data_IF_901525547155
#
_entry.id   IF_901525547155
#
_cell.length_a   1.000
_cell.length_b   1.000
_cell.length_c   1.000
_cell.angle_alpha   90.00
_cell.angle_beta   90.00
_cell.angle_gamma   90.00
#
_symmetry.space_group_name_H-M   'P 1'
#
loop_
_entity.id
_entity.type
_entity.pdbx_description
1 polymer ?
#
# COMPACT_ATOMS: atom_id res chain seq x y z
N UNK A 1 -19.65 -22.60 7.88
CA UNK A 1 -18.84 -23.23 7.41
C UNK A 1 -19.28 -24.78 8.29
N UNK A 2 -18.81 -25.74 7.66
CA UNK A 2 -18.86 -26.79 8.35
C UNK A 2 -17.40 -27.34 8.40
N UNK A 3 -16.51 -27.80 9.28
CA UNK A 3 -15.86 -28.76 10.09
C UNK A 3 -15.51 -29.75 10.45
N UNK A 4 -14.91 -30.82 10.07
CA UNK A 4 -14.84 -32.15 10.38
C UNK A 4 -13.59 -32.14 11.62
N UNK A 5 -13.52 -32.93 12.74
CA UNK A 5 -12.64 -32.92 13.87
C UNK A 5 -12.56 -34.12 13.66
N UNK A 6 -10.82 -34.96 13.57
CA UNK A 6 -10.41 -36.44 13.43
C UNK A 6 -9.38 -36.26 14.79
N UNK A 7 -9.69 -36.77 15.67
CA UNK A 7 -8.89 -36.12 16.86
C UNK A 7 -8.99 -37.08 17.71
N UNK A 8 -8.53 -38.44 18.51
CA UNK A 8 -8.58 -38.94 19.66
C UNK A 8 -9.01 -38.60 20.77
N UNK A 9 -7.83 -37.18 21.25
CA UNK A 9 -7.45 -37.11 22.59
C UNK A 9 -8.65 -35.86 22.99
N UNK A 10 -9.78 -36.20 24.15
CA UNK A 10 -10.64 -35.38 24.33
C UNK A 10 -10.35 -34.06 24.60
N UNK A 11 -8.90 -34.08 25.28
CA UNK A 11 -8.04 -32.27 25.88
C UNK A 11 -8.62 -31.73 23.87
N UNK A 12 -7.45 -31.91 23.34
CA UNK A 12 -7.36 -31.11 21.94
C UNK A 12 -9.08 -31.17 21.43
N UNK A 13 -9.24 -32.08 20.83
CA UNK A 13 -10.56 -32.34 20.44
C UNK A 13 -11.38 -31.03 20.71
N UNK A 14 -11.95 -30.93 22.26
CA UNK A 14 -12.80 -30.08 22.84
C UNK A 14 -12.08 -28.01 22.25
N UNK A 15 -10.59 -28.02 22.49
CA UNK A 15 -10.39 -27.83 22.59
C UNK A 15 -10.07 -26.60 20.72
N UNK A 16 -10.30 -27.79 19.94
CA UNK A 16 -10.38 -27.38 18.49
C UNK A 16 -11.57 -27.17 18.38
N UNK A 17 -12.36 -27.68 18.68
CA UNK A 17 -14.00 -27.66 18.35
C UNK A 17 -14.26 -26.53 18.66
N UNK A 18 -14.09 -25.83 20.16
CA UNK A 18 -14.17 -24.89 20.72
C UNK A 18 -13.64 -23.15 20.32
N UNK A 19 -12.81 -24.11 19.43
CA UNK A 19 -11.91 -22.50 18.86
C UNK A 19 -12.58 -22.22 17.25
N UNK A 20 -12.91 -23.46 16.53
CA UNK A 20 -13.66 -23.12 15.51
C UNK A 20 -14.88 -22.99 15.71
N UNK A 21 -15.87 -22.93 16.63
CA UNK A 21 -17.04 -22.70 16.90
C UNK A 21 -16.93 -20.87 17.09
N UNK A 22 -16.57 -20.58 17.71
CA UNK A 22 -16.32 -19.30 18.47
C UNK A 22 -15.52 -18.41 17.17
N UNK A 23 -14.90 -19.37 15.80
CA UNK A 23 -14.73 -18.76 14.56
C UNK A 23 -16.25 -18.64 13.41
N UNK A 24 -17.36 -19.40 13.99
CA UNK A 24 -18.47 -19.35 13.25
C UNK A 24 -18.42 -21.02 12.26
N UNK A 25 -17.56 -21.84 12.78
CA UNK A 25 -17.65 -23.31 12.39
C UNK A 25 -18.66 -23.99 12.82
N UNK A 26 -19.60 -24.98 12.15
CA UNK A 26 -20.22 -25.64 12.98
C UNK A 26 -19.65 -27.06 12.68
N UNK A 27 -18.61 -27.77 13.97
CA UNK A 27 -17.61 -28.51 13.63
C UNK A 27 -18.56 -30.19 14.38
N UNK A 28 -17.74 -31.16 13.48
CA UNK A 28 -18.18 -32.65 13.89
C UNK A 28 -17.00 -33.20 14.39
N UNK A 29 -17.22 -34.05 15.28
CA UNK A 29 -16.19 -34.67 15.81
C UNK A 29 -15.70 -36.07 16.02
N UNK A 30 -15.01 -36.59 15.69
CA UNK A 30 -15.02 -38.01 15.40
C UNK A 30 -13.35 -38.23 16.54
N UNK A 31 -13.57 -39.75 16.72
CA UNK A 31 -12.67 -40.24 17.35
C UNK A 31 -10.99 -40.98 16.48
N UNK A 32 -11.47 -41.66 15.30
CA UNK A 32 -11.40 -42.64 14.99
C UNK A 32 -11.08 -41.93 13.23
N UNK A 33 -10.85 -42.65 12.56
CA UNK A 33 -10.20 -42.13 11.08
C UNK A 33 -11.58 -42.78 10.32
N UNK A 34 -11.84 -44.35 10.31
CA UNK A 34 -12.86 -44.98 9.60
C UNK A 34 -14.22 -44.05 10.03
N UNK A 35 -14.44 -43.71 11.39
CA UNK A 35 -15.55 -42.28 11.81
C UNK A 35 -15.90 -41.52 10.54
N UNK A 36 -14.21 -40.39 10.94
CA UNK A 36 -14.21 -39.27 10.12
C UNK A 36 -14.51 -39.28 8.80
N UNK A 37 -13.88 -40.72 7.79
CA UNK A 37 -13.95 -41.21 6.74
C UNK A 37 -15.65 -41.24 6.23
N UNK A 38 -16.40 -42.02 7.44
CA UNK A 38 -17.96 -42.40 7.02
C UNK A 38 -18.31 -40.56 6.91
N UNK A 39 -18.14 -39.89 7.95
CA UNK A 39 -18.71 -38.45 7.90
C UNK A 39 -18.65 -38.12 6.61
N UNK A 40 -17.57 -37.79 6.35
CA UNK A 40 -17.34 -37.41 4.49
C UNK A 40 -17.90 -37.66 3.58
N UNK A 41 -18.43 -38.98 3.51
CA UNK A 41 -18.66 -39.66 2.25
C UNK A 41 -20.61 -39.05 2.85
N UNK A 42 -21.33 -39.14 3.82
CA UNK A 42 -22.46 -38.52 4.45
C UNK A 42 -22.55 -36.90 4.13
N UNK A 43 -21.55 -36.17 3.92
CA UNK A 43 -21.62 -34.92 4.35
C UNK A 43 -20.79 -33.45 3.33
N UNK A 44 -20.74 -32.92 3.15
CA UNK A 44 -19.33 -31.66 2.88
C UNK A 44 -19.19 -31.05 4.03
N UNK A 45 -17.69 -31.04 3.83
CA UNK A 45 -17.15 -29.66 5.17
C UNK A 45 -16.25 -29.30 4.56
N UNK A 46 -16.10 -27.89 5.11
CA UNK A 46 -15.48 -27.08 4.56
C UNK A 46 -13.31 -27.17 4.87
N UNK A 47 -13.64 -27.53 5.79
CA UNK A 47 -12.25 -27.95 6.40
C UNK A 47 -12.15 -29.22 7.26
N UNK A 48 -10.85 -29.93 7.13
CA UNK A 48 -10.99 -31.28 8.32
C UNK A 48 -9.60 -30.40 9.02
N UNK A 49 -9.86 -31.33 10.44
CA UNK A 49 -8.23 -31.07 11.36
C UNK A 49 -8.30 -32.52 11.25
N UNK A 50 -6.93 -33.11 11.32
CA UNK A 50 -6.91 -34.60 11.39
C UNK A 50 -5.72 -34.82 12.25
N UNK A 51 -5.86 -35.12 13.22
CA UNK A 51 -4.87 -35.89 13.94
C UNK A 51 -3.65 -37.50 13.24
N UNK A 52 -2.28 -36.96 13.13
CA UNK A 52 -1.21 -37.57 12.62
C UNK A 52 -1.91 -39.15 13.49
N UNK A 53 -1.87 -39.52 14.55
CA UNK A 53 -1.84 -40.30 15.33
C UNK A 53 -3.07 -41.13 15.72
N UNK A 54 -4.02 -41.56 14.89
CA UNK A 54 -5.22 -41.62 14.92
C UNK A 54 -5.29 -43.63 15.42
N UNK A 55 -6.29 -43.98 16.49
CA UNK A 55 -5.72 -45.70 17.58
C UNK A 55 -6.30 -46.29 16.22
N UNK A 56 -6.80 -46.09 15.13
CA UNK A 56 -6.97 -47.00 14.27
C UNK A 56 -6.12 -47.27 12.55
N UNK A 57 -5.62 -45.48 12.05
CA UNK A 57 -4.35 -45.36 10.93
C UNK A 57 -3.85 -43.82 11.09
N UNK A 58 -2.76 -44.26 10.52
CA UNK A 58 -1.92 -42.86 10.62
C UNK A 58 -2.94 -41.71 9.70
N UNK A 59 -2.63 -40.51 10.25
CA UNK A 59 -3.55 -39.27 9.59
C UNK A 59 -3.00 -38.70 8.00
N UNK A 60 -1.54 -39.43 7.78
CA UNK A 60 -0.93 -39.45 6.74
C UNK A 60 -1.84 -40.55 5.37
N UNK A 61 -2.45 -41.18 5.58
CA UNK A 61 -2.87 -42.56 4.78
C UNK A 61 -4.57 -42.14 4.82
N UNK A 62 -4.74 -41.53 5.96
CA UNK A 62 -5.99 -40.74 5.84
C UNK A 62 -6.31 -39.69 4.58
N UNK A 63 -4.98 -38.81 4.61
CA UNK A 63 -5.09 -37.50 4.01
C UNK A 63 -4.82 -38.10 2.64
N UNK A 64 -4.19 -39.37 2.40
CA UNK A 64 -3.90 -39.52 0.87
C UNK A 64 -5.57 -40.11 0.26
N UNK A 65 -6.12 -41.22 1.00
CA UNK A 65 -7.62 -41.70 0.77
C UNK A 65 -8.47 -40.46 0.53
N UNK A 66 -8.54 -39.58 1.08
CA UNK A 66 -9.40 -38.53 1.22
C UNK A 66 -8.66 -37.56 -0.62
N UNK A 67 -7.57 -37.60 -0.65
CA UNK A 67 -6.88 -36.90 -2.07
C UNK A 67 -7.02 -37.88 -3.01
N UNK A 68 -7.23 -38.82 -2.86
CA UNK A 68 -7.91 -40.23 -4.11
C UNK A 68 -9.18 -39.80 -3.95
N UNK A 69 -10.04 -39.52 -3.92
CA UNK A 69 -11.64 -39.27 -3.89
C UNK A 69 -11.68 -37.59 -4.49
N UNK A 70 -12.09 -37.55 -5.81
CA UNK A 70 -12.61 -36.39 -6.75
C UNK A 70 -13.39 -35.32 -5.55
N UNK A 71 -14.41 -35.96 -4.99
CA UNK A 71 -15.22 -35.21 -4.42
C UNK A 71 -14.95 -34.47 -3.17
N UNK A 72 -13.37 -34.58 -2.56
CA UNK A 72 -12.46 -33.80 -1.36
C UNK A 72 -11.22 -33.85 -1.85
N UNK A 73 -10.33 -33.58 -3.22
CA UNK A 73 -9.18 -33.84 -3.70
C UNK A 73 -9.31 -32.18 -3.11
N UNK A 74 -9.80 -31.42 -3.04
CA UNK A 74 -9.36 -29.62 -2.72
C UNK A 74 -10.05 -29.38 -1.47
N UNK A 75 -9.90 -30.21 -0.54
CA UNK A 75 -10.80 -30.39 1.02
C UNK A 75 -9.44 -29.73 1.95
N UNK A 76 -9.16 -28.62 2.44
CA UNK A 76 -8.25 -28.10 3.50
C UNK A 76 -7.85 -29.24 4.74
N UNK A 77 -6.56 -29.58 4.38
CA UNK A 77 -6.54 -30.72 5.75
C UNK A 77 -5.43 -30.40 6.68
N UNK A 78 -5.88 -29.65 7.56
CA UNK A 78 -4.92 -29.15 8.61
C UNK A 78 -4.74 -30.19 9.52
N UNK A 79 -3.40 -30.76 9.91
CA UNK A 79 -2.79 -32.00 10.56
C UNK A 79 -1.83 -31.29 11.92
N UNK A 80 -2.74 -31.91 13.30
CA UNK A 80 -1.77 -32.14 14.44
C UNK A 80 -0.98 -32.90 14.78
N UNK A 81 0.00 -32.42 14.96
CA UNK A 81 1.16 -33.51 15.60
C UNK A 81 1.69 -32.96 16.77
N UNK A 82 2.58 -33.65 17.17
CA UNK A 82 3.44 -33.52 17.89
C UNK A 82 4.73 -33.51 17.66
N UNK A 83 5.34 -34.54 16.77
CA UNK A 83 6.28 -34.17 16.44
C UNK A 83 6.49 -33.42 15.42
N UNK A 84 8.26 -32.65 15.53
CA UNK A 84 8.52 -31.44 14.61
C UNK A 84 10.08 -31.95 13.75
N UNK A 85 9.62 -33.37 13.22
CA UNK A 85 10.95 -33.22 12.34
C UNK A 85 11.08 -32.64 10.68
N UNK A 86 11.49 -32.23 10.23
CA UNK A 86 11.63 -31.68 8.64
C UNK A 86 10.70 -32.68 7.81
N UNK A 87 11.10 -34.22 8.19
CA UNK A 87 10.55 -35.67 7.49
C UNK A 87 8.99 -35.69 7.64
N UNK A 88 8.29 -35.09 8.50
CA UNK A 88 7.38 -35.50 8.82
C UNK A 88 6.57 -34.35 8.25
N UNK A 89 7.52 -32.95 7.85
CA UNK A 89 6.76 -32.26 7.26
C UNK A 89 6.42 -32.65 5.31
N UNK A 90 8.04 -33.32 5.20
CA UNK A 90 8.16 -33.38 4.04
C UNK A 90 6.64 -34.29 3.38
N UNK A 91 6.58 -36.23 4.08
CA UNK A 91 5.40 -36.79 3.85
C UNK A 91 4.50 -36.18 4.07
N UNK A 92 4.18 -35.19 4.87
CA UNK A 92 2.87 -34.54 5.12
C UNK A 92 2.32 -33.71 3.66
N UNK A 93 2.76 -32.85 3.32
CA UNK A 93 2.55 -32.28 2.26
C UNK A 93 2.73 -33.46 0.65
N UNK A 94 3.74 -34.40 0.42
CA UNK A 94 3.14 -35.37 -0.13
C UNK A 94 2.19 -36.26 0.12
N UNK A 95 1.40 -36.22 1.02
CA UNK A 95 0.29 -37.26 1.27
C UNK A 95 -0.55 -36.19 1.27
N UNK A 96 -0.57 -34.36 0.67
CA UNK A 96 -1.62 -33.65 0.46
C UNK A 96 -2.53 -32.98 1.95
N UNK A 97 -1.52 -32.93 3.00
CA UNK A 97 -2.42 -32.00 4.10
C UNK A 97 -1.71 -30.62 3.44
N UNK A 98 -2.29 -29.75 3.73
CA UNK A 98 -2.59 -28.36 3.86
C UNK A 98 -1.83 -27.55 4.28
N UNK A 99 -1.37 -27.99 5.66
CA UNK A 99 -0.68 -27.17 6.71
C UNK A 99 -0.60 -28.03 8.11
N UNK A 100 0.52 -27.49 8.52
CA UNK A 100 0.79 -29.00 9.91
C UNK A 100 0.99 -28.06 11.38
N UNK A 101 0.23 -28.21 12.57
CA UNK A 101 0.28 -27.43 13.52
C UNK A 101 0.99 -28.31 14.59
N UNK A 102 1.53 -27.59 15.15
CA UNK A 102 1.90 -28.52 16.95
C UNK A 102 0.98 -28.32 17.71
N UNK A 103 0.88 -29.65 18.16
CA UNK A 103 -0.17 -29.62 19.94
C UNK A 103 1.02 -29.47 20.85
N UNK A 104 1.98 -29.09 20.51
CA UNK A 104 2.97 -29.16 22.24
C UNK A 104 2.67 -27.71 23.07
N UNK A 105 1.97 -26.49 21.89
CA UNK A 105 1.60 -25.37 22.83
C UNK A 105 0.09 -24.75 22.93
N UNK A 106 -0.86 -25.13 23.41
CA UNK A 106 -2.17 -25.16 23.24
C UNK A 106 -2.37 -23.46 22.53
N UNK A 107 -1.74 -22.36 23.65
CA UNK A 107 -2.07 -21.50 23.29
C UNK A 107 -1.69 -20.49 21.70
N UNK A 108 -0.34 -21.20 20.70
CA UNK A 108 0.10 -20.89 19.85
C UNK A 108 -0.77 -22.03 19.02
N UNK A 109 -1.21 -22.47 19.01
CA UNK A 109 -2.36 -23.71 18.36
C UNK A 109 -3.26 -23.08 17.62
N UNK A 110 -4.12 -22.39 18.98
CA UNK A 110 -5.36 -21.41 18.64
C UNK A 110 -5.05 -20.31 18.15
N UNK A 111 -3.73 -19.16 18.28
CA UNK A 111 -3.44 -18.15 17.54
C UNK A 111 -3.14 -18.74 16.48
N UNK A 112 -2.49 -20.02 15.80
CA UNK A 112 -2.22 -20.19 14.55
C UNK A 112 -3.38 -20.51 13.77
N UNK A 113 -4.47 -21.40 13.98
CA UNK A 113 -5.60 -21.93 13.78
C UNK A 113 -6.54 -20.53 13.42
N UNK A 114 -6.37 -19.53 14.48
CA UNK A 114 -7.52 -18.03 14.22
C UNK A 114 -7.08 -17.74 13.23
N UNK A 115 -5.44 -17.30 13.14
CA UNK A 115 -4.80 -17.01 11.58
C UNK A 115 -4.77 -17.61 10.80
N UNK A 116 -4.96 -18.45 10.32
CA UNK A 116 -5.09 -19.84 9.53
C UNK A 116 -6.39 -19.42 8.49
N UNK A 117 -7.69 -19.56 9.82
CA UNK A 117 -9.21 -19.28 9.22
C UNK A 117 -9.27 -17.46 8.98
N UNK A 118 -8.94 -17.15 9.65
CA UNK A 118 -9.06 -15.52 9.25
C UNK A 118 -8.68 -15.44 7.64
N UNK A 119 -7.56 -15.99 7.87
CA UNK A 119 -7.01 -16.05 5.95
C UNK A 119 -7.95 -16.59 5.04
N UNK A 120 -8.63 -17.88 5.42
CA UNK A 120 -9.88 -18.81 4.73
C UNK A 120 -11.22 -17.84 4.98
N UNK A 121 -11.24 -17.23 5.72
CA UNK A 121 -12.46 -16.33 5.27
C UNK A 121 -12.45 -14.79 4.88
N UNK A 122 -11.16 -14.29 4.66
CA UNK A 122 -11.34 -13.36 4.37
C UNK A 122 -12.10 -12.60 3.35
N UNK A 123 -13.09 -11.76 3.16
CA UNK A 123 -13.62 -11.30 2.49
C UNK A 123 -12.93 -10.50 1.61
N UNK A 124 -12.72 -11.11 0.98
CA UNK A 124 -12.11 -10.29 -0.83
C UNK A 124 -13.18 -9.11 -1.25
N UNK A 125 -12.43 -7.92 -0.84
CA UNK A 125 -12.87 -6.19 -1.57
C UNK A 125 -12.16 -5.79 -2.87
N UNK A 126 -12.70 -5.75 -3.80
CA UNK A 126 -12.13 -5.33 -5.14
C UNK A 126 -13.36 -4.67 -6.17
N UNK A 127 -12.62 -4.39 -6.99
CA UNK A 127 -13.37 -4.60 -8.25
C UNK A 127 -12.63 -5.02 -9.74
N UNK A 128 -13.53 -5.82 -10.04
CA UNK A 128 -12.53 -6.71 -11.34
C UNK A 128 -12.86 -6.90 -12.54
N UNK A 129 -12.16 -6.52 -13.69
CA UNK A 129 -12.48 -6.44 -14.60
C UNK A 129 -12.32 -7.82 -15.37
N UNK A 130 -13.73 -8.20 -16.19
CA UNK A 130 -13.70 -9.37 -17.10
C UNK A 130 -13.48 -9.38 -18.64
N UNK A 131 -12.90 -9.53 -19.49
CA UNK A 131 -12.94 -9.16 -20.74
C UNK A 131 -12.87 -10.88 -21.31
N UNK A 132 -14.02 -11.43 -21.52
CA UNK A 132 -14.63 -12.46 -22.16
C UNK A 132 -15.39 -12.51 -23.08
N UNK A 133 -15.73 -12.68 -24.37
CA UNK A 133 -16.39 -13.16 -25.38
C UNK A 133 -17.30 -14.04 -25.64
N UNK A 134 -17.35 -14.90 -25.05
CA UNK A 134 -18.43 -15.94 -24.37
C UNK A 134 -19.49 -15.30 -23.64
N UNK A 135 -20.55 -15.49 -23.64
CA UNK A 135 -21.43 -15.13 -22.64
C UNK A 135 -21.42 -16.40 -21.63
N UNK A 136 -21.72 -17.21 -22.11
CA UNK A 136 -21.75 -18.51 -20.75
C UNK A 136 -20.54 -18.50 -19.71
N UNK A 137 -19.32 -18.58 -20.90
CA UNK A 137 -18.13 -18.05 -19.77
C UNK A 137 -18.01 -17.21 -18.81
N UNK A 138 -18.34 -16.37 -19.45
CA UNK A 138 -18.46 -14.68 -18.63
C UNK A 138 -19.55 -14.71 -17.60
N UNK A 139 -20.95 -15.43 -17.79
CA UNK A 139 -21.74 -15.33 -16.92
C UNK A 139 -20.95 -16.87 -15.51
N UNK A 140 -20.32 -17.60 -16.11
CA UNK A 140 -19.96 -18.95 -14.91
C UNK A 140 -19.02 -17.82 -14.14
N UNK A 141 -17.59 -17.42 -14.61
CA UNK A 141 -16.77 -16.68 -14.15
C UNK A 141 -17.29 -15.08 -13.42
N UNK A 142 -18.18 -14.49 -13.84
CA UNK A 142 -18.82 -13.45 -13.21
C UNK A 142 -19.72 -13.89 -11.46
N UNK A 143 -20.18 -15.54 -11.65
CA UNK A 143 -20.69 -15.65 -10.68
C UNK A 143 -19.77 -16.40 -9.73
N UNK A 144 -18.55 -16.81 -10.51
CA UNK A 144 -17.64 -16.97 -9.02
C UNK A 144 -17.21 -16.11 -8.28
N UNK A 145 -16.60 -14.76 -9.10
CA UNK A 145 -16.31 -13.76 -8.66
C UNK A 145 -17.17 -12.89 -7.85
N UNK A 146 -18.35 -13.03 -7.90
CA UNK A 146 -19.10 -12.74 -6.89
C UNK A 146 -19.14 -13.41 -5.75
N UNK A 147 -19.73 -14.29 -6.13
CA UNK A 147 -19.11 -15.27 -4.50
C UNK A 147 -18.38 -15.25 -3.86
N UNK A 148 -16.99 -14.55 -4.46
CA UNK A 148 -16.13 -13.96 -3.54
C UNK A 148 -15.70 -12.70 -3.13
N UNK A 149 -17.31 -12.16 -2.85
CA UNK A 149 -17.71 -10.85 -2.81
C UNK A 149 -17.01 -9.52 -3.94
N UNK A 150 -16.72 -9.69 -4.76
CA UNK A 150 -16.05 -9.03 -5.53
C UNK A 150 -17.08 -8.00 -6.66
N UNK A 151 -16.67 -7.11 -6.66
CA UNK A 151 -17.52 -6.63 -8.12
C UNK A 151 -16.97 -6.64 -9.51
N UNK A 152 -17.81 -6.88 -10.38
CA UNK A 152 -17.49 -7.35 -11.66
C UNK A 152 -18.01 -6.53 -12.43
N UNK A 153 -16.81 -5.53 -13.37
CA UNK A 153 -17.40 -5.45 -14.90
C UNK A 153 -16.78 -6.20 -16.07
N UNK A 154 -17.96 -6.50 -16.66
CA UNK A 154 -17.30 -7.09 -17.90
C UNK A 154 -17.35 -6.50 -19.50
N UNK A 155 -16.72 -7.26 -20.53
CA UNK A 155 -15.98 -6.35 -21.34
C UNK A 155 -16.01 -7.72 -22.27
N UNK A 156 -17.01 -7.39 -23.47
CA UNK A 156 -16.54 -8.51 -24.83
C UNK A 156 -15.67 -8.49 -25.52
N UNK A 157 -14.86 -7.17 -25.79
CA UNK A 157 -13.71 -6.54 -26.37
C UNK A 157 -12.56 -6.11 -25.96
N UNK A 158 -11.54 -6.24 -26.57
CA UNK A 158 -10.36 -5.81 -26.04
C UNK A 158 -10.23 -4.17 -25.58
N UNK A 159 -10.24 -3.82 -26.34
CA UNK A 159 -10.73 -2.36 -27.04
C UNK A 159 -11.63 -1.19 -26.17
N UNK A 160 -13.13 -1.67 -25.65
CA UNK A 160 -13.76 -1.58 -24.29
C UNK A 160 -13.12 -1.30 -22.95
N UNK A 161 -12.23 -2.72 -22.55
CA UNK A 161 -11.38 -3.00 -21.77
C UNK A 161 -10.47 -2.11 -21.44
N UNK A 162 -9.57 -1.50 -22.37
CA UNK A 162 -8.64 -0.79 -22.51
C UNK A 162 -8.87 0.92 -22.46
N UNK A 163 -10.05 1.01 -23.19
CA UNK A 163 -10.78 2.53 -22.75
C UNK A 163 -11.24 2.29 -21.39
N UNK A 164 -11.91 1.34 -20.57
CA UNK A 164 -12.62 1.44 -19.51
C UNK A 164 -11.49 1.45 -18.16
N UNK A 165 -10.50 0.75 -18.62
CA UNK A 165 -9.01 1.19 -17.21
C UNK A 165 -8.59 2.27 -17.53
N UNK A 166 -8.35 3.06 -18.36
CA UNK A 166 -8.02 4.72 -18.29
C UNK A 166 -9.01 5.59 -17.57
N UNK A 167 -9.75 5.43 -17.54
CA UNK A 167 -11.37 5.77 -16.52
C UNK A 167 -11.29 4.96 -15.20
N UNK A 168 -11.10 4.39 -15.11
CA UNK A 168 -11.44 3.41 -13.54
C UNK A 168 -10.53 2.45 -12.74
N UNK A 169 -10.09 2.41 -11.91
CA UNK A 169 -9.19 1.51 -11.32
C UNK A 169 -9.74 0.16 -10.93
N UNK A 170 -9.10 -0.84 -11.03
CA UNK A 170 -9.10 -2.16 -10.72
C UNK A 170 -8.57 -2.94 -9.68
N UNK A 171 -8.77 -3.87 -9.07
CA UNK A 171 -8.26 -4.62 -8.68
C UNK A 171 -7.13 -6.15 -9.13
N UNK A 172 -7.88 -6.24 -10.02
CA UNK A 172 -7.47 -7.16 -10.54
C UNK A 172 -8.26 -7.22 -12.71
N UNK A 173 -7.50 -7.68 -13.46
CA UNK A 173 -8.38 -7.79 -14.76
C UNK A 173 -7.91 -9.11 -15.27
N UNK A 174 -8.82 -10.03 -15.36
CA UNK A 174 -9.29 -11.56 -15.72
C UNK A 174 -9.37 -11.06 -17.20
N UNK A 175 -8.79 -12.03 -18.58
CA UNK A 175 -8.54 -11.44 -19.69
C UNK A 175 -8.87 -13.12 -20.32
N UNK A 176 -9.52 -13.17 -21.32
CA UNK A 176 -9.45 -14.31 -22.67
C UNK A 176 -8.18 -14.10 -23.22
N UNK A 177 -7.41 -14.56 -23.86
CA UNK A 177 -6.19 -14.92 -24.52
C UNK A 177 -6.71 -14.90 -25.99
N UNK A 178 -8.02 -15.13 -26.08
CA UNK A 178 -8.27 -15.41 -27.74
C UNK A 178 -10.13 -14.13 -27.24
N UNK A 179 -9.96 -13.20 -27.92
CA UNK A 179 -11.51 -12.20 -28.05
C UNK A 179 -11.88 -11.88 -29.38
N UNK A 180 -13.55 -11.44 -29.07
CA UNK A 180 -13.94 -10.93 -30.08
C UNK A 180 -13.09 -9.47 -30.63
N UNK A 181 -13.14 -9.00 -31.81
CA UNK A 181 -13.10 -7.68 -32.26
C UNK A 181 -11.20 -7.95 -32.84
N UNK A 182 -10.16 -6.74 -32.75
CA UNK A 182 -9.28 -6.90 -33.40
C UNK A 182 -7.74 -7.08 -32.43
N UNK A 183 -8.50 -6.89 -31.18
CA UNK A 183 -7.53 -6.50 -29.48
C UNK A 183 -7.69 -7.85 -29.35
N UNK A 184 -6.57 -8.85 -29.23
CA UNK A 184 -6.68 -9.99 -28.32
C UNK A 184 -6.05 -9.68 -27.02
N UNK A 185 -6.36 -10.60 -25.96
CA UNK A 185 -5.62 -10.13 -24.98
C UNK A 185 -4.53 -10.16 -24.36
N UNK A 186 -3.29 -10.83 -25.23
CA UNK A 186 -2.21 -10.43 -25.40
C UNK A 186 -2.11 -8.53 -25.45
N UNK A 187 -2.89 -8.27 -27.17
CA UNK A 187 -3.01 -7.05 -26.96
C UNK A 187 -3.33 -5.64 -25.21
N UNK A 188 -4.70 -6.16 -25.27
CA UNK A 188 -4.94 -6.18 -24.05
C UNK A 188 -3.16 -5.54 -22.91
N UNK A 189 -3.49 -6.69 -22.40
CA UNK A 189 -1.96 -7.52 -21.34
C UNK A 189 -1.04 -5.92 -21.53
N UNK A 190 -0.42 -5.77 -23.01
CA UNK A 190 0.92 -5.25 -23.37
C UNK A 190 0.11 -4.39 -23.59
N UNK A 191 -0.81 -3.29 -23.66
CA UNK A 191 -1.78 -1.71 -23.75
C UNK A 191 -1.75 -1.22 -22.53
N UNK A 192 -1.86 -2.47 -21.44
CA UNK A 192 -2.00 -1.90 -20.08
C UNK A 192 -0.63 -1.99 -19.28
N UNK A 193 0.31 -3.04 -19.53
CA UNK A 193 1.13 -2.36 -19.13
C UNK A 193 2.20 -1.20 -20.02
N UNK A 194 1.96 -0.99 -20.90
CA UNK A 194 2.26 0.40 -21.32
C UNK A 194 1.97 1.72 -20.72
N UNK A 195 0.76 1.78 -20.10
CA UNK A 195 0.74 2.84 -19.07
C UNK A 195 1.26 3.38 -18.08
N UNK A 196 0.86 4.66 -17.81
CA UNK A 196 1.69 5.19 -16.76
C UNK A 196 1.12 4.93 -15.40
N UNK A 197 1.97 4.39 -14.21
CA UNK A 197 1.49 4.63 -12.92
C UNK A 197 1.32 3.41 -12.33
N UNK A 198 0.00 3.74 -11.76
CA UNK A 198 -0.74 2.55 -10.62
C UNK A 198 -1.44 1.43 -11.93
N UNK A 199 -2.08 2.17 -12.92
CA UNK A 199 -2.79 1.17 -13.68
C UNK A 199 -1.57 0.31 -14.31
N UNK A 200 -0.56 0.33 -14.89
CA UNK A 200 0.54 -0.62 -15.37
C UNK A 200 0.74 -1.63 -14.57
N UNK A 201 0.52 -1.60 -13.40
CA UNK A 201 0.83 -2.58 -12.26
C UNK A 201 -0.41 -3.53 -11.78
N UNK A 202 -1.77 -3.20 -12.40
CA UNK A 202 -2.74 -3.99 -12.29
C UNK A 202 -2.82 -5.32 -12.63
N UNK A 203 -2.87 -6.60 -11.46
CA UNK A 203 -2.80 -7.72 -11.68
C UNK A 203 -3.51 -8.37 -13.04
N UNK A 204 -2.89 -9.04 -14.06
CA UNK A 204 -3.32 -9.87 -15.13
C UNK A 204 -3.50 -11.01 -14.83
N UNK A 205 -5.13 -12.11 -14.96
CA UNK A 205 -5.14 -13.14 -14.59
C UNK A 205 -5.67 -13.78 -16.54
N UNK A 206 -4.92 -14.42 -16.81
CA UNK A 206 -5.20 -15.02 -18.59
C UNK A 206 -5.81 -16.08 -18.30
N UNK A 207 -7.18 -16.39 -19.37
CA UNK A 207 -7.88 -17.57 -19.22
C UNK A 207 -6.95 -18.16 -20.87
N UNK A 208 -6.66 -19.32 -20.88
CA UNK A 208 -6.19 -20.37 -21.83
C UNK A 208 -6.62 -21.37 -22.06
N UNK A 209 -6.81 -21.68 -23.55
CA UNK A 209 -7.10 -23.26 -23.86
C UNK A 209 -5.74 -24.17 -23.51
N UNK A 210 -6.25 -25.23 -23.06
CA UNK A 210 -5.46 -26.33 -22.52
C UNK A 210 -4.27 -26.36 -22.98
N UNK A 211 -3.97 -26.77 -24.69
CA UNK A 211 -3.33 -27.23 -25.81
C UNK A 211 -2.06 -26.12 -25.78
N UNK A 212 -3.05 -24.40 -24.87
CA UNK A 212 -2.00 -23.68 -26.36
C UNK A 212 -0.67 -23.29 -25.11
N UNK A 213 0.12 -24.16 -24.64
CA UNK A 213 1.61 -23.90 -23.91
C UNK A 213 2.15 -22.56 -24.54
N UNK A 214 2.21 -22.37 -25.50
CA UNK A 214 2.69 -21.41 -26.48
C UNK A 214 2.64 -19.62 -25.99
N UNK A 215 1.31 -20.04 -26.48
CA UNK A 215 0.42 -18.22 -26.15
C UNK A 215 0.24 -17.74 -23.83
N UNK A 216 0.36 -19.34 -23.23
CA UNK A 216 0.66 -19.26 -22.00
C UNK A 216 2.11 -18.12 -21.41
N UNK A 217 3.21 -19.14 -22.46
CA UNK A 217 4.36 -18.44 -22.30
C UNK A 217 4.76 -17.16 -22.47
N UNK A 218 3.42 -16.70 -23.44
CA UNK A 218 4.10 -15.19 -24.48
C UNK A 218 2.95 -14.39 -23.98
N UNK A 219 1.82 -14.72 -22.92
CA UNK A 219 1.29 -14.18 -22.30
C UNK A 219 1.88 -13.47 -21.03
N UNK A 220 2.56 -14.46 -20.26
CA UNK A 220 3.39 -14.15 -18.95
C UNK A 220 4.79 -13.26 -19.63
N UNK A 221 5.01 -13.78 -20.37
CA UNK A 221 5.96 -12.80 -20.74
C UNK A 221 6.15 -11.25 -21.26
N UNK A 222 4.36 -11.24 -21.56
CA UNK A 222 3.90 -9.86 -22.16
C UNK A 222 3.65 -8.96 -20.47
N UNK A 223 3.70 -9.65 -19.47
CA UNK A 223 3.25 -8.85 -18.00
C UNK A 223 2.28 -9.10 -17.69
N UNK A 224 1.60 -10.46 -18.00
CA UNK A 224 0.40 -11.27 -17.38
C UNK A 224 1.10 -11.74 -16.02
N UNK A 225 0.38 -11.79 -14.75
CA UNK A 225 0.81 -12.17 -13.76
C UNK A 225 0.65 -13.71 -13.27
N UNK A 226 -0.39 -14.60 -14.08
CA UNK A 226 -0.85 -15.62 -13.81
C UNK A 226 -1.87 -16.18 -14.69
N UNK A 227 -2.11 -17.60 -15.34
CA UNK A 227 -3.01 -17.72 -16.15
C UNK A 227 -4.18 -18.75 -15.61
N UNK A 228 -5.38 -18.98 -15.60
CA UNK A 228 -5.97 -20.29 -15.69
C UNK A 228 -6.29 -21.41 -16.79
N UNK A 229 -6.63 -22.35 -17.04
CA UNK A 229 -6.53 -23.20 -18.14
C UNK A 229 -8.22 -23.17 -18.70
N UNK A 230 -8.75 -23.11 -19.47
CA UNK A 230 -9.97 -23.48 -19.90
C UNK A 230 -10.00 -25.19 -20.38
N UNK A 231 -11.27 -25.84 -19.90
CA UNK A 231 -12.01 -25.49 -19.25
C UNK A 231 -11.75 -25.17 -17.56
N UNK A 232 -12.49 -24.19 -17.19
CA UNK A 232 -12.23 -23.24 -15.76
C UNK A 232 -12.47 -24.16 -14.38
N UNK A 233 -11.75 -24.73 -14.00
CA UNK A 233 -12.10 -25.61 -12.21
C UNK A 233 -12.12 -24.17 -11.48
N UNK A 234 -12.92 -24.09 -10.60
CA UNK A 234 -13.70 -22.72 -9.98
C UNK A 234 -12.68 -23.12 -8.68
N UNK A 235 -11.84 -23.89 -8.18
CA UNK A 235 -11.35 -23.91 -7.12
C UNK A 235 -10.09 -23.23 -7.35
N UNK A 236 -9.51 -23.79 -9.12
CA UNK A 236 -7.94 -23.04 -9.08
C UNK A 236 -8.31 -21.60 -9.47
N UNK A 237 -9.53 -21.62 -10.37
CA UNK A 237 -9.57 -19.71 -10.37
C UNK A 237 -9.94 -19.00 -9.34
N UNK A 238 -10.67 -19.06 -8.31
CA UNK A 238 -10.58 -18.66 -7.10
C UNK A 238 -9.06 -18.37 -6.26
N UNK A 239 -8.55 -19.70 -5.78
CA UNK A 239 -7.36 -19.30 -6.00
C UNK A 239 -6.29 -18.33 -5.96
N UNK A 240 -6.28 -18.50 -7.35
CA UNK A 240 -5.16 -18.03 -8.15
C UNK A 240 -5.87 -15.86 -7.97
N UNK A 241 -7.01 -15.80 -8.23
CA UNK A 241 -8.12 -14.72 -8.11
C UNK A 241 -7.67 -13.71 -6.58
N UNK A 242 -7.28 -15.56 -5.36
CA UNK A 242 -7.46 -14.63 -4.34
C UNK A 242 -5.99 -14.15 -4.04
N UNK A 243 -4.80 -14.70 -4.70
CA UNK A 243 -3.30 -14.67 -4.55
C UNK A 243 -3.50 -13.53 -5.48
N UNK A 244 -3.91 -13.38 -6.53
CA UNK A 244 -3.30 -11.89 -7.35
C UNK A 244 -3.99 -10.68 -6.40
N UNK A 245 -5.32 -10.20 -6.31
CA UNK A 245 -5.94 -9.21 -5.34
C UNK A 245 -5.50 -9.31 -3.90
N UNK A 246 -4.65 -10.42 -3.00
CA UNK A 246 -4.09 -10.25 -2.24
C UNK A 246 -2.81 -9.73 -1.80
N UNK A 247 -2.31 -10.28 -3.19
CA UNK A 247 -0.99 -9.83 -3.83
C UNK A 247 -0.91 -8.10 -3.91
N UNK A 248 -2.01 -7.96 -4.63
CA UNK A 248 -1.81 -6.12 -4.89
C UNK A 248 -2.31 -5.59 -3.79
N UNK A 249 -3.21 -5.57 -3.13
CA UNK A 249 -3.86 -5.29 -1.46
C UNK A 249 -2.71 -4.70 -0.56
N UNK A 250 -1.61 -6.01 -0.40
CA UNK A 250 -0.63 -6.19 0.30
C UNK A 250 0.48 -4.56 -0.45
N UNK A 251 1.08 -5.39 -1.71
CA UNK A 251 2.00 -4.16 -2.37
C UNK A 251 0.85 -2.78 -2.24
N UNK A 252 -0.13 -2.39 -2.07
CA UNK A 252 -0.77 -0.80 -2.25
C UNK A 252 -0.70 -0.39 -0.75
N UNK A 253 -0.95 -1.22 0.15
CA UNK A 253 -0.77 -0.38 1.54
C UNK A 253 0.49 -0.48 2.10
N UNK A 254 1.44 -1.40 1.30
CA UNK A 254 3.11 -1.05 1.85
C UNK A 254 3.24 0.27 0.93
N UNK A 255 2.60 0.49 -0.01
CA UNK A 255 3.03 1.58 -0.39
C UNK A 255 2.59 2.99 0.04
N UNK A 256 1.65 2.79 0.62
CA UNK A 256 0.61 3.64 1.31
C UNK A 256 1.50 3.99 2.26
N UNK A 257 1.79 3.23 3.58
CA UNK A 257 2.57 3.20 4.72
C UNK A 257 3.98 3.72 4.21
N UNK A 258 4.50 3.22 3.25
CA UNK A 258 6.00 3.83 3.08
C UNK A 258 5.65 5.57 2.28
N UNK A 259 4.86 5.95 1.68
CA UNK A 259 4.13 6.84 1.47
C UNK A 259 4.06 8.18 2.74
N UNK A 260 3.54 7.71 3.90
CA UNK A 260 2.98 8.66 4.90
C UNK A 260 3.92 8.14 5.99
N UNK A 261 4.90 7.68 5.92
CA UNK A 261 6.21 7.59 6.59
C UNK A 261 7.07 8.42 6.56
N UNK A 262 7.11 8.38 4.42
CA UNK A 262 8.00 9.99 3.85
C UNK A 262 7.39 11.47 4.25
N UNK A 263 6.07 11.00 4.31
CA UNK A 263 5.88 12.62 4.33
C UNK A 263 6.12 13.01 6.52
N UNK A 264 5.85 12.06 6.76
CA UNK A 264 6.05 12.22 8.95
C UNK A 264 7.43 12.65 8.31
N UNK A 265 8.74 12.15 8.11
CA UNK A 265 9.79 12.20 7.64
C UNK A 265 10.13 13.35 7.08
N UNK A 266 9.19 14.47 5.91
CA UNK A 266 10.32 15.68 5.26
C UNK A 266 9.57 16.64 6.27
N UNK A 267 8.30 16.67 7.01
CA UNK A 267 7.75 17.66 7.29
C UNK A 267 8.27 17.90 8.81
N UNK A 268 7.55 19.07 9.36
CA UNK A 268 7.93 19.56 10.48
C UNK A 268 5.90 19.57 11.18
N UNK A 269 6.33 18.89 12.13
CA UNK A 269 5.00 18.29 12.62
C UNK A 269 4.31 19.44 13.47
N UNK A 270 5.21 20.59 13.72
CA UNK A 270 4.26 21.70 14.42
C UNK A 270 3.53 22.38 13.61
N UNK A 271 4.58 22.55 12.03
CA UNK A 271 4.00 23.92 11.06
C UNK A 271 3.37 23.30 9.92
N UNK A 272 3.76 21.90 9.75
CA UNK A 272 3.01 21.47 8.58
C UNK A 272 4.13 21.40 7.39
N UNK A 273 5.37 22.79 7.30
CA UNK A 273 5.93 22.63 6.03
C UNK A 273 6.80 21.81 6.67
N UNK A 274 7.78 21.55 5.32
CA UNK A 274 9.11 20.77 5.24
C UNK A 274 9.84 21.15 6.38
N UNK A 275 10.61 20.16 6.44
CA UNK A 275 11.68 20.34 7.59
C UNK A 275 12.98 20.34 7.16
N UNK A 276 14.10 20.78 8.22
CA UNK A 276 15.47 21.13 7.69
C UNK A 276 16.05 20.33 6.82
N UNK A 277 15.81 18.94 7.08
CA UNK A 277 16.23 17.93 6.67
C UNK A 277 16.11 17.77 4.99
N UNK A 278 14.43 17.99 4.87
CA UNK A 278 13.95 17.51 3.11
C UNK A 278 14.62 18.98 2.73
N UNK A 279 14.70 20.17 3.44
CA UNK A 279 15.43 21.13 2.82
C UNK A 279 16.64 21.38 1.93
N UNK A 280 17.72 20.03 2.81
CA UNK A 280 18.66 20.46 2.72
C UNK A 280 19.53 19.12 1.51
N UNK A 281 18.29 18.70 1.56
CA UNK A 281 18.08 17.49 0.04
C UNK A 281 17.69 18.12 -1.03
N UNK A 282 16.38 18.75 -0.98
CA UNK A 282 16.39 19.24 -2.13
C UNK A 282 16.60 20.45 -3.06
N UNK A 283 17.26 21.33 -1.75
CA UNK A 283 17.95 22.60 -2.40
C UNK A 283 19.14 22.17 -3.25
N UNK A 284 19.77 20.80 -2.89
CA UNK A 284 21.35 20.55 -3.95
C UNK A 284 20.53 20.17 -5.16
N UNK A 285 19.84 19.55 -5.36
CA UNK A 285 18.28 19.84 -6.67
C UNK A 285 18.08 20.86 -7.54
N UNK A 286 17.23 21.52 -6.93
CA UNK A 286 17.04 22.40 -7.37
C UNK A 286 17.49 23.65 -8.02
N UNK A 287 18.94 24.35 -7.18
CA UNK A 287 20.54 24.45 -7.38
C UNK A 287 21.09 23.86 -8.62
N UNK A 288 21.02 22.45 -8.39
CA UNK A 288 21.75 21.85 -9.62
C UNK A 288 20.86 21.85 -11.12
N UNK A 289 19.50 22.07 -10.87
CA UNK A 289 18.80 22.64 -11.86
C UNK A 289 19.01 23.84 -12.66
N UNK A 290 18.87 24.77 -11.47
CA UNK A 290 18.81 26.32 -11.87
C UNK A 290 19.75 26.74 -12.60
N UNK A 291 20.56 25.79 -12.28
CA UNK A 291 22.36 25.83 -13.06
C UNK A 291 22.27 25.48 -14.60
N UNK A 292 21.32 23.76 -14.29
CA UNK A 292 21.30 23.69 -16.09
C UNK A 292 20.23 24.44 -16.97
N UNK A 293 19.25 25.23 -16.16
CA UNK A 293 18.50 25.51 -17.37
C UNK A 293 18.74 27.19 -17.26
N UNK A 294 19.59 27.76 -16.42
CA UNK A 294 20.06 29.31 -16.71
C UNK A 294 19.16 29.99 -15.75
N UNK A 295 18.45 29.55 -14.90
CA UNK A 295 16.84 30.53 -14.36
C UNK A 295 17.13 30.85 -13.11
N UNK A 296 17.06 32.15 -12.51
CA UNK A 296 17.51 32.57 -11.14
C UNK A 296 16.47 31.77 -9.89
N UNK A 297 17.36 31.68 -9.12
CA UNK A 297 17.04 30.76 -8.33
C UNK A 297 17.30 32.09 -6.26
N UNK A 298 16.22 31.89 -5.73
CA UNK A 298 16.37 33.35 -4.59
C UNK A 298 15.76 32.32 -3.57
N UNK A 299 16.47 32.90 -2.52
CA UNK A 299 16.53 32.14 -0.96
C UNK A 299 15.91 33.27 -0.14
N UNK A 300 14.86 32.90 0.72
CA UNK A 300 14.30 34.14 1.42
C UNK A 300 14.25 33.04 2.87
N UNK A 301 14.77 34.16 4.02
CA UNK A 301 14.85 33.42 5.80
C UNK A 301 14.07 34.45 6.01
N UNK A 302 13.05 33.68 6.86
CA UNK A 302 12.16 34.63 7.72
C UNK A 302 12.42 34.04 8.89
N UNK A 303 12.41 35.25 9.44
CA UNK A 303 12.93 34.98 11.77
C UNK A 303 11.65 35.84 12.56
N UNK A 304 11.18 35.16 13.07
CA UNK A 304 9.70 36.03 14.38
C UNK A 304 10.53 36.75 15.16
N UNK A 305 10.41 38.12 14.75
CA UNK A 305 10.76 39.16 16.15
C UNK A 305 10.23 38.38 17.49
N UNK A 306 11.09 38.56 18.51
CA UNK A 306 10.67 38.68 19.96
C UNK A 306 10.29 37.37 20.17
N UNK A 307 10.14 36.57 19.48
CA UNK A 307 9.10 34.96 19.67
C UNK A 307 9.64 34.54 20.75
N UNK A 308 10.78 34.86 21.64
CA UNK A 308 11.68 34.16 23.11
C UNK A 308 10.43 35.10 23.72
N UNK A 309 10.54 36.47 23.69
CA UNK A 309 9.52 37.17 24.59
C UNK A 309 8.02 36.62 24.24
N UNK A 310 7.57 36.01 23.51
CA UNK A 310 5.99 35.39 23.11
C UNK A 310 6.39 33.96 24.14
N UNK A 311 7.04 33.20 24.06
CA UNK A 311 7.00 32.51 24.62
C UNK A 311 7.15 32.27 26.39
N UNK A 312 7.65 33.14 26.63
CA UNK A 312 8.41 33.24 27.93
C UNK A 312 6.69 34.42 28.81
N UNK A 313 6.17 35.18 28.12
CA UNK A 313 5.27 36.13 28.71
C UNK A 313 3.72 34.97 28.51
N UNK A 314 3.78 34.18 27.40
CA UNK A 314 2.02 33.29 27.11
C UNK A 314 2.25 31.83 27.54
N UNK A 315 3.69 31.54 27.36
CA UNK A 315 3.61 30.03 27.42
C UNK A 315 4.39 29.29 25.97
N UNK A 316 4.52 28.51 26.07
CA UNK A 316 5.46 27.27 24.55
C UNK A 316 3.81 27.07 24.03
N UNK A 317 3.18 26.64 24.49
CA UNK A 317 1.76 26.30 23.66
C UNK A 317 0.94 27.20 22.96
N UNK A 318 1.50 28.25 23.56
CA UNK A 318 0.52 29.65 23.08
C UNK A 318 2.13 30.17 21.53
N UNK A 319 2.95 30.04 21.83
CA UNK A 319 4.34 29.80 21.18
C UNK A 319 4.41 28.70 19.76
N UNK A 320 4.14 28.05 20.20
CA UNK A 320 3.59 26.80 19.26
C UNK A 320 2.52 27.24 18.30
N UNK A 321 1.48 27.81 18.59
CA UNK A 321 -0.12 28.27 17.97
C UNK A 321 0.38 29.29 16.65
N UNK A 322 1.38 29.82 17.42
CA UNK A 322 1.96 31.04 16.49
C UNK A 322 2.91 30.68 15.88
N UNK A 323 3.88 29.92 15.86
CA UNK A 323 4.86 28.88 14.77
C UNK A 323 3.34 28.10 13.66
N UNK A 324 2.51 27.13 14.07
CA UNK A 324 1.64 26.89 13.21
C UNK A 324 0.78 27.95 12.52
N UNK A 325 0.32 28.81 12.82
CA UNK A 325 -0.16 29.94 12.24
C UNK A 325 0.78 30.76 10.85
N UNK A 326 1.93 31.00 11.33
CA UNK A 326 3.17 31.62 10.61
C UNK A 326 3.67 30.29 9.63
N UNK A 327 3.04 28.70 10.01
CA UNK A 327 3.77 27.59 8.92
C UNK A 327 2.30 27.44 7.54
N UNK A 328 1.40 27.77 8.54
CA UNK A 328 0.25 27.73 7.34
C UNK A 328 0.24 28.96 6.66
N UNK A 329 0.14 30.18 6.82
CA UNK A 329 0.24 31.46 6.26
C UNK A 329 1.57 31.26 4.91
N UNK A 330 2.81 30.66 5.37
CA UNK A 330 3.26 30.83 4.53
C UNK A 330 3.35 29.46 3.24
N UNK A 331 2.73 28.35 3.73
CA UNK A 331 2.25 27.02 3.08
C UNK A 331 1.19 27.52 1.61
N UNK A 332 0.58 29.07 2.64
CA UNK A 332 -0.48 29.15 1.80
C UNK A 332 -0.09 30.22 0.51
N UNK A 333 0.75 31.22 0.77
CA UNK A 333 1.86 32.01 0.03
C UNK A 333 2.54 31.21 -0.91
N UNK A 334 3.22 29.86 -0.86
CA UNK A 334 4.08 29.01 -1.67
C UNK A 334 3.26 28.39 -2.61
N UNK A 335 3.87 28.95 -4.46
CA UNK A 335 3.14 28.24 -5.49
C UNK A 335 4.06 26.68 -5.30
N UNK A 336 3.67 26.05 -6.40
CA UNK A 336 3.97 24.79 -7.01
C UNK A 336 5.18 25.11 -6.87
N UNK A 337 6.26 24.28 -6.97
CA UNK A 337 7.51 23.90 -6.77
C UNK A 337 8.33 25.25 -5.81
N UNK A 338 7.68 25.86 -5.21
CA UNK A 338 8.65 26.91 -3.94
C UNK A 338 8.68 25.72 -2.88
N UNK A 339 9.64 25.61 -2.32
CA UNK A 339 9.86 24.85 -0.88
C UNK A 339 10.04 25.81 0.20
N UNK A 340 8.30 25.46 1.45
CA UNK A 340 8.86 26.80 2.33
C UNK A 340 9.45 25.97 3.53
N UNK A 341 10.24 25.90 4.27
CA UNK A 341 10.43 24.60 5.66
C UNK A 341 10.72 25.54 6.64
N UNK A 342 10.70 24.83 7.71
CA UNK A 342 10.74 25.36 9.21
C UNK A 342 12.44 24.87 9.34
N UNK A 343 13.43 25.73 9.34
CA UNK A 343 15.09 25.55 10.15
C UNK A 343 15.26 25.13 11.20
N UNK A 344 14.21 25.95 11.90
CA UNK A 344 14.43 25.33 13.19
C UNK A 344 14.21 27.07 14.41
N UNK A 345 13.53 26.24 15.66
CA UNK A 345 13.23 27.40 16.28
C UNK A 345 11.85 28.30 15.49
N UNK A 346 12.21 29.62 15.85
CA UNK A 346 11.40 30.88 14.93
C UNK A 346 11.91 31.23 13.38
N UNK A 347 12.91 30.27 12.98
CA UNK A 347 13.41 30.44 11.66
C UNK A 347 12.84 29.86 10.89
N UNK A 348 12.26 30.44 9.65
CA UNK A 348 11.97 29.52 8.60
C UNK A 348 12.78 30.30 7.01
N UNK A 349 12.92 28.96 5.78
CA UNK A 349 13.57 29.64 4.66
C UNK A 349 12.71 28.69 3.56
N UNK A 350 12.30 29.52 3.02
CA UNK A 350 11.55 29.33 1.36
C UNK A 350 12.69 29.46 0.11
N UNK A 351 12.83 28.04 -0.71
CA UNK A 351 13.57 28.25 -1.61
C UNK A 351 12.67 28.86 -2.86
N UNK A 352 12.92 29.68 -4.12
CA UNK A 352 12.04 29.92 -4.82
C UNK A 352 12.48 30.01 -6.01
N UNK A 353 12.40 28.78 -6.84
CA UNK A 353 13.01 28.65 -8.06
C UNK A 353 12.32 29.28 -9.63
N UNK A 354 12.95 29.81 -10.38
CA UNK A 354 12.55 30.78 -11.51
C UNK A 354 11.99 32.48 -10.83
N UNK A 355 13.03 32.69 -9.83
CA UNK A 355 12.38 33.38 -9.54
C UNK A 355 13.83 34.84 -9.16
N UNK A 356 13.58 36.22 -9.70
CA UNK A 356 15.04 36.99 -9.92
C UNK A 356 14.71 37.79 -8.14
N UNK A 357 16.37 38.17 -7.97
CA UNK A 357 15.96 39.09 -6.81
C UNK A 357 15.00 40.25 -6.57
N UNK A 358 14.45 40.96 -7.46
CA UNK A 358 13.42 41.72 -7.23
C UNK A 358 11.69 41.27 -7.05
N UNK A 359 11.73 40.04 -7.79
CA UNK A 359 10.65 39.48 -7.53
C UNK A 359 10.61 39.03 -6.15
N UNK A 360 11.61 38.51 -5.82
CA UNK A 360 11.74 37.92 -4.38
C UNK A 360 11.24 38.89 -2.94
N UNK A 361 12.27 39.83 -3.06
CA UNK A 361 12.12 41.44 -2.63
C UNK A 361 10.57 41.45 -2.43
N UNK A 362 9.82 41.75 -3.45
CA UNK A 362 8.35 42.46 -3.44
C UNK A 362 7.72 40.98 -2.70
N UNK A 363 7.85 39.75 -3.06
CA UNK A 363 7.42 38.88 -2.12
C UNK A 363 7.54 38.45 -0.88
N UNK A 364 8.33 39.46 -0.41
CA UNK A 364 8.59 39.51 0.96
C UNK A 364 8.27 40.27 1.70
N UNK A 365 8.07 41.50 1.34
CA UNK A 365 7.25 42.87 1.56
C UNK A 365 6.11 42.54 1.40
N UNK A 366 5.20 41.37 0.86
CA UNK A 366 3.78 41.34 0.70
C UNK A 366 3.25 40.12 1.95
N UNK A 367 4.21 39.51 2.34
CA UNK A 367 4.77 38.51 3.22
C UNK A 367 4.14 39.05 4.35
N UNK A 368 5.26 39.88 4.73
CA UNK A 368 5.48 40.66 5.89
C UNK A 368 4.31 41.42 6.13
N UNK A 369 3.52 41.83 4.99
CA UNK A 369 2.22 42.37 4.97
C UNK A 369 1.49 41.73 6.21
N UNK A 370 1.44 40.11 5.22
CA UNK A 370 0.45 39.37 6.05
C UNK A 370 -0.12 38.97 7.26
N UNK A 371 1.67 38.88 7.33
CA UNK A 371 2.33 38.33 8.86
C UNK A 371 1.95 39.31 9.64
N UNK A 372 2.47 40.51 9.46
CA UNK A 372 1.53 41.81 10.45
C UNK A 372 0.31 41.90 10.35
N UNK A 373 -0.54 41.47 9.51
CA UNK A 373 -2.05 41.23 9.79
C UNK A 373 -2.49 39.88 10.39
N UNK A 374 -1.20 38.91 10.55
CA UNK A 374 -2.08 37.82 10.93
C UNK A 374 -1.44 37.48 12.61
N UNK A 375 -3.00 37.07 13.71
CA UNK A 375 -2.82 37.34 14.76
C UNK A 375 -3.18 36.05 15.43
N UNK A 376 -1.85 34.99 15.33
CA UNK A 376 -2.61 33.44 16.11
C UNK A 376 -2.47 33.80 17.82
N UNK A 377 -3.66 33.19 17.59
CA UNK A 377 -4.08 33.55 19.26
C UNK A 377 -4.30 34.71 19.82
N UNK A 378 -4.46 36.01 18.82
CA UNK A 378 -4.71 37.36 19.07
C UNK A 378 -3.47 37.87 19.62
N UNK A 379 -2.13 37.49 19.25
CA UNK A 379 -1.07 37.75 19.26
C UNK A 379 -0.31 38.55 17.95
N UNK A 380 0.03 39.73 17.89
CA UNK A 380 0.47 40.34 16.99
C UNK A 380 1.97 39.96 16.54
N UNK A 381 2.24 39.30 15.01
CA UNK A 381 3.65 38.71 14.92
C UNK A 381 3.96 39.95 13.84
N UNK A 382 5.55 39.98 14.37
CA UNK A 382 6.59 40.62 13.08
C UNK A 382 7.00 39.68 12.77
N UNK A 383 8.39 39.99 11.57
CA UNK A 383 9.38 39.42 11.64
C UNK A 383 10.52 39.90 10.63
N UNK A 384 11.81 39.75 10.59
CA UNK A 384 12.66 40.29 10.07
C UNK A 384 13.06 38.89 8.90
N UNK A 385 13.05 39.40 7.67
CA UNK A 385 13.14 39.17 6.71
C UNK A 385 14.50 39.53 5.79
N UNK A 386 15.05 38.38 5.16
CA UNK A 386 16.41 38.46 4.43
C UNK A 386 16.28 37.43 3.01
N UNK A 387 16.84 38.08 2.10
CA UNK A 387 16.24 37.72 0.47
C UNK A 387 17.72 38.25 -0.25
N UNK A 388 17.86 36.61 -0.80
CA UNK A 388 18.77 36.53 -1.72
C UNK A 388 18.94 35.48 -2.94
N UNK A 389 19.69 35.93 -4.26
CA UNK A 389 19.23 35.25 -4.95
C UNK A 389 20.34 35.11 -5.99
N UNK A 390 20.30 34.11 -7.04
CA UNK A 390 21.70 33.95 -8.15
C UNK A 390 20.81 34.45 -9.03
N UNK A 391 21.53 35.43 -10.05
CA UNK A 391 21.02 35.74 -11.41
C UNK A 391 21.73 34.74 -12.09
N UNK A 392 21.56 35.37 -13.81
CA UNK A 392 21.65 34.18 -14.88
C UNK A 392 22.97 34.09 -14.98
N UNK A 393 24.09 34.63 -14.38
CA UNK A 393 25.72 34.72 -14.36
C UNK A 393 26.38 34.51 -13.22
N UNK A 394 25.68 33.79 -12.67
CA UNK A 394 26.30 33.24 -11.63
C UNK A 394 26.35 32.68 -10.92
N UNK A 395 26.68 31.01 -11.17
CA UNK A 395 26.90 29.87 -10.26
C UNK A 395 27.05 29.92 -8.43
N UNK A 396 25.66 30.69 -7.98
CA UNK A 396 26.39 30.21 -6.43
C UNK A 396 25.83 28.62 -5.98
N UNK A 397 26.42 28.36 -4.89
CA UNK A 397 26.02 27.04 -4.02
C UNK A 397 24.60 27.59 -2.97
N UNK A 398 23.88 26.59 -2.75
CA UNK A 398 23.13 26.99 -1.80
C UNK A 398 23.64 27.45 -0.01
N UNK A 399 24.35 27.25 0.24
CA UNK A 399 25.42 27.75 1.10
C UNK A 399 25.54 29.28 1.10
N UNK A 400 25.91 29.63 -0.21
CA UNK A 400 26.48 30.86 -0.09
C UNK A 400 25.27 31.91 -0.07
N UNK A 401 24.01 31.51 -0.86
CA UNK A 401 22.65 32.04 -0.63
C UNK A 401 22.08 32.02 0.39
N UNK A 402 22.07 31.26 1.16
CA UNK A 402 22.07 30.63 2.77
C UNK A 402 22.34 31.81 3.53
N UNK A 403 23.59 31.97 3.51
CA UNK A 403 24.58 33.16 4.38
C UNK A 403 24.12 33.88 4.05
N UNK A 404 23.85 34.57 3.04
CA UNK A 404 23.57 35.59 2.55
C UNK A 404 22.33 36.45 3.05
N UNK A 405 21.58 35.49 2.58
CA UNK A 405 19.91 35.53 3.53
C UNK A 405 19.72 35.99 4.85
N UNK A 406 20.90 34.92 5.73
CA UNK A 406 20.41 35.29 7.18
C UNK A 406 21.24 36.13 7.45
N UNK A 407 22.96 36.99 6.80
CA UNK A 407 23.41 37.88 7.07
C UNK A 407 21.94 39.24 7.10
N UNK A 408 21.01 38.92 5.68
CA UNK A 408 20.35 40.28 5.51
C UNK A 408 19.48 40.09 6.57
N UNK A 409 18.69 38.71 7.00
CA UNK A 409 18.05 39.45 8.67
C UNK A 409 18.75 39.84 9.75
N UNK A 410 20.15 39.33 9.64
CA UNK A 410 20.51 39.85 10.45
C UNK A 410 20.73 41.64 10.76
N UNK A 411 20.70 42.20 9.49
CA UNK A 411 20.80 43.48 9.10
C UNK A 411 19.15 43.96 9.67
N UNK A 412 18.24 43.46 8.76
CA UNK A 412 17.18 43.55 9.21
C UNK A 412 16.66 43.82 11.00
N UNK A 413 16.80 42.85 11.59
CA UNK A 413 17.26 42.91 13.53
C UNK A 413 17.97 43.83 13.56
N UNK A 414 19.50 44.23 12.90
CA UNK A 414 19.86 45.30 13.47
C UNK A 414 19.20 46.75 13.23
N UNK A 415 18.75 47.07 12.24
CA UNK A 415 18.22 48.19 11.61
C UNK A 415 16.52 48.81 12.14
N UNK A 416 16.41 48.11 12.70
CA UNK A 416 14.51 48.11 13.95
C UNK A 416 14.06 46.84 13.44
N UNK A 417 14.18 45.70 13.33
CA UNK A 417 13.39 44.54 12.83
C UNK A 417 12.04 44.72 11.72
N UNK A 418 10.94 44.02 11.95
CA UNK A 418 10.23 44.57 10.90
C UNK A 418 10.10 44.87 10.03
N UNK A 419 11.07 44.02 8.76
CA UNK A 419 11.38 44.67 7.59
C UNK A 419 11.56 43.71 6.59
N UNK A 420 12.14 43.70 5.38
CA UNK A 420 12.94 42.99 4.56
C UNK A 420 14.24 43.62 4.03
N UNK A 421 15.35 43.27 4.15
CA UNK A 421 16.55 43.06 3.48
C UNK A 421 16.79 42.18 2.82
N UNK A 422 17.68 43.14 1.58
CA UNK A 422 17.70 42.29 0.40
C UNK A 422 19.06 42.19 -0.16
N UNK A 423 20.04 41.34 -0.48
CA UNK A 423 21.41 41.46 -0.44
C UNK A 423 21.67 40.82 -1.79
N UNK A 424 22.22 41.85 -2.79
CA UNK A 424 22.82 41.71 -3.81
C UNK A 424 24.79 41.62 -3.74
N UNK A 425 25.28 40.57 -4.48
CA UNK A 425 26.47 40.72 -4.36
C UNK A 425 27.12 41.88 -4.76
#
# INVERSE_FOLDING_TARGET
MNALIVEDSPVFRQMVQHTLEQLGFVAECTETAAQGLASLEQRRFDLLILDLHLPDQSGLEVARKIRAQAAHRFLPILMLTSDDSKLLMQRALDAGVTELFRKTKIAELHDSLREYIARMQRQLKGRVMLIEDSPTTAELLTYMLKKMSLEVDRFETGEAAVEAVSKNNYDLIVSDIVLAGQMTGLGVTRAIRSMEGELARTPILGLSALEDSARKIEMLKMGANDYVPKPVIEEEFIARVSNLITSKQLFDQVQQQRRELRERSIRDALTGLYNRHYLAEVSNQLFAQADRTQRPLAVMMVDLDHFKKINDTYGHDVGDKVLAGVGALLAQDCRQGDVAARFGGEEFVILLPDCTQAAAAQRAERLLADLRGLKPADIPVTASIGVSAQGNSQIMGFDQLFKMADEAVYEAKQTGRNRVVSRER
#
